data_IF_677939494983
#
_entry.id   IF_677939494983
#
_cell.length_a   1.000
_cell.length_b   1.000
_cell.length_c   1.000
_cell.angle_alpha   90.00
_cell.angle_beta   90.00
_cell.angle_gamma   90.00
#
_symmetry.space_group_name_H-M   'P 1'
#
loop_
_entity.id
_entity.type
_entity.pdbx_description
1 polymer ?
#
# COMPACT_ATOMS: atom_id res chain seq x y z
N UNK A 1 -82.34 25.98 -8.26
CA UNK A 1 -81.31 26.31 -7.15
C UNK A 1 -81.57 25.07 -6.39
N UNK A 2 -80.42 23.96 -6.47
CA UNK A 2 -79.95 23.26 -5.03
C UNK A 2 -78.50 23.75 -5.21
N UNK A 3 -78.02 23.89 -3.87
CA UNK A 3 -76.37 24.28 -3.59
C UNK A 3 -76.72 23.14 -2.97
N UNK A 4 -75.44 21.87 -3.11
CA UNK A 4 -74.76 20.79 -2.36
C UNK A 4 -73.53 21.69 -1.46
N UNK A 5 -73.98 21.63 -0.24
CA UNK A 5 -73.07 21.96 0.68
C UNK A 5 -72.17 21.07 0.65
N UNK A 6 -70.70 20.64 0.31
CA UNK A 6 -69.72 19.41 0.62
C UNK A 6 -69.38 19.69 2.06
N UNK A 7 -70.23 19.36 3.22
CA UNK A 7 -69.78 19.24 5.04
C UNK A 7 -68.15 18.35 4.48
N UNK A 8 -66.84 18.67 4.25
CA UNK A 8 -65.30 18.73 4.71
C UNK A 8 -65.69 18.31 6.56
N UNK A 9 -66.12 16.71 6.13
CA UNK A 9 -65.57 16.04 7.45
C UNK A 9 -64.08 16.11 7.98
N UNK A 10 -63.73 17.14 8.90
CA UNK A 10 -62.42 16.90 9.47
C UNK A 10 -61.94 15.58 9.62
N UNK A 11 -60.96 14.89 9.18
CA UNK A 11 -60.02 13.45 9.82
C UNK A 11 -60.15 13.26 11.30
N UNK A 12 -60.76 12.30 11.70
CA UNK A 12 -60.89 11.72 13.14
C UNK A 12 -59.65 12.39 13.86
N UNK A 13 -59.57 12.32 15.16
CA UNK A 13 -58.35 12.17 15.95
C UNK A 13 -57.60 11.51 16.00
N UNK A 14 -58.13 10.27 15.97
CA UNK A 14 -57.77 8.76 16.10
C UNK A 14 -56.06 8.43 14.95
N UNK A 15 -57.17 8.88 13.52
CA UNK A 15 -56.27 8.93 12.20
C UNK A 15 -55.31 10.22 12.54
N UNK A 16 -55.03 11.55 12.59
CA UNK A 16 -54.27 12.16 13.53
C UNK A 16 -52.93 11.92 13.98
N UNK A 17 -53.58 11.00 15.05
CA UNK A 17 -52.88 9.91 16.23
C UNK A 17 -51.87 9.24 15.57
N UNK A 18 -52.52 8.26 15.05
CA UNK A 18 -51.95 7.24 14.10
C UNK A 18 -50.70 8.04 13.12
N UNK A 19 -50.94 8.71 12.38
CA UNK A 19 -49.88 8.96 11.52
C UNK A 19 -48.97 9.85 12.20
N UNK A 20 -49.37 10.86 13.81
CA UNK A 20 -47.98 10.83 14.54
C UNK A 20 -47.37 9.89 15.71
N UNK A 21 -47.86 8.75 15.49
CA UNK A 21 -47.12 7.80 15.92
C UNK A 21 -46.51 6.77 15.18
N UNK A 22 -47.04 6.69 13.80
CA UNK A 22 -45.75 6.54 12.64
C UNK A 22 -44.58 7.45 12.10
N UNK A 23 -44.94 8.70 12.10
CA UNK A 23 -44.27 9.37 12.02
C UNK A 23 -43.25 9.12 13.16
N UNK A 24 -43.16 9.47 14.39
CA UNK A 24 -42.70 9.36 15.40
C UNK A 24 -41.91 7.67 15.36
N UNK A 25 -42.34 6.82 15.53
CA UNK A 25 -41.58 5.71 15.19
C UNK A 25 -40.45 5.46 14.37
N UNK A 26 -41.21 5.83 12.76
CA UNK A 26 -40.44 6.05 11.81
C UNK A 26 -39.41 6.83 12.04
N UNK A 27 -39.36 8.23 12.60
CA UNK A 27 -38.17 9.26 12.71
C UNK A 27 -37.55 8.28 14.31
N UNK A 28 -37.82 7.82 15.17
CA UNK A 28 -37.11 7.05 16.12
C UNK A 28 -36.03 5.94 15.38
N UNK A 29 -37.06 5.00 14.56
CA UNK A 29 -36.26 3.91 13.78
C UNK A 29 -34.66 3.91 12.76
N UNK A 30 -35.03 5.56 12.34
CA UNK A 30 -33.85 6.38 11.71
C UNK A 30 -32.86 7.03 12.22
N UNK A 31 -33.26 7.67 13.22
CA UNK A 31 -31.87 7.95 14.61
C UNK A 31 -31.49 6.84 14.96
N UNK A 32 -31.84 5.33 15.36
CA UNK A 32 -31.66 4.50 16.07
C UNK A 32 -30.51 3.95 14.91
N UNK A 33 -30.85 4.19 13.28
CA UNK A 33 -30.12 3.20 12.20
C UNK A 33 -28.86 4.39 12.28
N UNK A 34 -28.87 5.97 12.61
CA UNK A 34 -27.44 6.61 12.34
C UNK A 34 -26.69 6.46 14.17
N UNK A 35 -27.29 6.54 14.73
CA UNK A 35 -26.44 6.19 15.95
C UNK A 35 -25.72 4.81 15.77
N UNK A 36 -26.23 4.20 15.65
CA UNK A 36 -25.58 2.52 15.78
C UNK A 36 -24.43 2.23 14.40
N UNK A 37 -24.24 3.64 13.48
CA UNK A 37 -23.14 3.34 12.52
C UNK A 37 -21.43 3.84 13.60
N UNK A 38 -22.06 5.23 14.51
CA UNK A 38 -20.70 5.75 14.77
C UNK A 38 -20.18 4.90 15.73
N UNK A 39 -20.21 3.66 16.35
CA UNK A 39 -19.89 2.82 17.70
C UNK A 39 -19.17 1.60 16.49
N UNK A 40 -18.89 1.62 15.61
CA UNK A 40 -18.54 0.07 14.63
C UNK A 40 -16.99 0.47 14.95
N UNK A 41 -16.27 -0.35 15.16
CA UNK A 41 -14.94 -0.64 15.11
C UNK A 41 -14.33 -0.38 13.60
N UNK A 42 -13.76 0.42 13.86
CA UNK A 42 -13.20 0.34 11.75
C UNK A 42 -12.57 1.88 11.59
N UNK A 43 -13.09 2.39 10.24
CA UNK A 43 -12.07 3.60 9.04
C UNK A 43 -14.03 4.18 8.89
N UNK A 44 -14.10 5.74 9.07
CA UNK A 44 -15.36 5.90 8.97
C UNK A 44 -15.64 7.15 8.28
N UNK A 45 -16.11 6.30 6.70
CA UNK A 45 -15.41 7.16 5.62
C UNK A 45 -17.14 7.92 4.95
N UNK A 46 -17.51 8.78 5.59
CA UNK A 46 -19.03 9.04 6.02
C UNK A 46 -20.23 8.62 6.22
N UNK A 47 -20.50 7.85 4.98
CA UNK A 47 -21.64 6.94 5.12
C UNK A 47 -21.49 5.31 5.40
N UNK A 48 -19.99 5.15 5.14
CA UNK A 48 -19.35 3.73 5.48
C UNK A 48 -18.23 3.71 6.32
N UNK A 49 -18.67 2.28 6.63
CA UNK A 49 -17.15 2.05 7.48
C UNK A 49 -16.81 0.71 6.54
N UNK A 50 -15.28 1.05 6.88
CA UNK A 50 -14.68 -0.07 6.62
C UNK A 50 -13.27 -0.84 7.55
N UNK A 51 -13.99 -1.99 7.76
CA UNK A 51 -13.24 -2.86 8.56
C UNK A 51 -11.93 -2.97 8.92
N UNK A 52 -11.31 -3.10 9.40
CA UNK A 52 -9.63 -2.97 9.90
C UNK A 52 -9.27 -3.91 8.93
N UNK A 53 -9.92 -5.31 8.21
CA UNK A 53 -9.43 -6.24 7.78
C UNK A 53 -9.05 -6.15 6.12
N UNK A 54 -10.56 -5.45 5.96
CA UNK A 54 -10.89 -4.55 4.25
C UNK A 54 -9.13 -3.62 4.59
N UNK A 55 -9.37 -2.74 4.76
CA UNK A 55 -8.28 -2.04 4.72
C UNK A 55 -6.63 -2.45 4.86
N UNK A 56 -6.61 -3.73 5.73
CA UNK A 56 -5.49 -4.64 5.58
C UNK A 56 -5.13 -4.90 4.44
N UNK A 57 -6.56 -5.61 4.02
CA UNK A 57 -6.11 -6.44 2.54
C UNK A 57 -6.03 -5.68 2.04
N UNK A 58 -6.43 -4.75 1.61
CA UNK A 58 -6.22 -3.18 0.80
C UNK A 58 -4.53 -3.52 0.76
N UNK A 59 -4.53 -2.57 2.06
CA UNK A 59 -2.83 -2.27 1.80
C UNK A 59 -1.99 -2.98 1.43
N UNK A 60 -1.87 -4.59 1.96
CA UNK A 60 -1.37 -5.77 1.77
C UNK A 60 -1.42 -5.63 -0.19
N UNK A 61 -2.19 -5.80 -0.56
CA UNK A 61 -2.96 -5.72 -2.47
C UNK A 61 -1.39 -4.41 -2.99
N UNK A 62 -1.80 -3.51 -2.21
CA UNK A 62 -1.26 -2.32 -2.56
C UNK A 62 0.38 -2.56 -2.41
N UNK A 63 1.16 -3.16 -0.76
CA UNK A 63 2.42 -3.72 -1.06
C UNK A 63 2.72 -4.60 -2.05
N UNK A 64 2.06 -5.37 -2.22
CA UNK A 64 2.44 -6.39 -3.80
C UNK A 64 2.51 -5.95 -4.98
N UNK A 65 1.80 -4.94 -4.92
CA UNK A 65 1.70 -4.50 -6.45
C UNK A 65 3.11 -3.93 -6.39
N UNK A 66 4.01 -3.35 -5.81
CA UNK A 66 5.28 -2.18 -5.57
C UNK A 66 6.26 -3.75 -6.34
N UNK A 67 5.80 -5.08 -6.28
CA UNK A 67 7.07 -5.83 -6.97
C UNK A 67 6.67 -6.96 -8.76
N UNK A 68 5.28 -6.57 -8.79
CA UNK A 68 4.62 -6.90 -9.56
C UNK A 68 6.02 -6.88 -10.79
N UNK A 69 6.06 -7.79 -11.70
CA UNK A 69 6.69 -7.63 -12.82
C UNK A 69 6.57 -7.11 -14.08
N UNK A 70 4.52 -7.85 -14.36
CA UNK A 70 4.18 -7.61 -14.98
C UNK A 70 3.90 -5.74 -16.04
N UNK A 71 3.55 -5.64 -17.07
CA UNK A 71 3.52 -4.77 -17.79
C UNK A 71 2.06 -3.74 -17.50
N UNK A 72 0.79 -5.31 -17.59
CA UNK A 72 -0.13 -4.41 -17.04
C UNK A 72 -0.48 -4.80 -15.76
N UNK A 73 -0.09 -4.65 -15.06
CA UNK A 73 -0.02 -4.69 -13.19
C UNK A 73 -0.49 -3.29 -12.65
N UNK A 74 -1.71 -3.48 -12.19
CA UNK A 74 -2.15 -2.02 -11.43
C UNK A 74 -0.75 -1.75 -10.71
N UNK A 75 0.06 -0.75 -10.05
CA UNK A 75 0.76 -0.28 -9.70
C UNK A 75 0.43 0.63 -8.25
N UNK A 76 1.23 0.96 -7.58
CA UNK A 76 0.81 2.22 -6.08
C UNK A 76 1.09 3.18 -7.19
N UNK A 77 0.11 4.65 -6.92
CA UNK A 77 0.10 5.59 -8.01
C UNK A 77 0.77 6.80 -6.58
N UNK A 78 1.43 7.39 -7.07
CA UNK A 78 2.00 8.40 -6.36
C UNK A 78 1.35 9.28 -5.75
N UNK A 79 1.06 10.09 -4.53
CA UNK A 79 0.14 10.55 -4.02
C UNK A 79 1.23 11.89 -3.70
N UNK A 80 1.87 11.77 -2.46
CA UNK A 80 2.84 13.15 -1.98
C UNK A 80 4.45 13.12 -3.09
N UNK A 81 4.61 13.57 -3.63
CA UNK A 81 6.06 13.70 -4.03
C UNK A 81 6.98 14.82 -2.90
N UNK A 82 8.05 13.58 -3.54
CA UNK A 82 9.83 14.15 -2.56
C UNK A 82 10.82 13.76 -3.35
N UNK A 83 11.51 14.40 -2.75
CA UNK A 83 12.69 14.63 -3.39
C UNK A 83 13.47 13.68 -3.25
N UNK A 84 13.49 13.04 -1.54
CA UNK A 84 14.04 11.32 -1.22
C UNK A 84 12.73 10.86 -1.46
N UNK A 85 13.70 9.85 -2.56
CA UNK A 85 12.49 8.52 -2.53
C UNK A 85 11.83 7.62 -1.38
N UNK A 86 12.87 8.08 -0.70
CA UNK A 86 12.15 7.20 0.61
C UNK A 86 10.92 7.96 1.36
N UNK A 87 10.57 9.15 1.14
CA UNK A 87 9.77 9.71 1.74
C UNK A 87 8.75 9.73 1.08
N UNK A 88 8.22 9.11 -0.10
CA UNK A 88 7.15 8.96 -1.05
C UNK A 88 6.07 8.38 -0.51
N UNK A 89 4.81 8.98 -0.65
CA UNK A 89 3.79 8.66 -0.16
C UNK A 89 2.63 8.08 -1.45
N UNK A 90 2.02 6.86 -1.72
CA UNK A 90 1.53 6.40 -2.26
C UNK A 90 0.28 6.08 -2.21
N UNK A 91 -1.26 6.61 -3.48
CA UNK A 91 -2.20 5.63 -2.63
C UNK A 91 -2.55 4.66 -3.39
N UNK A 92 -4.00 4.01 -3.05
CA UNK A 92 -4.47 2.80 -3.51
C UNK A 92 -5.81 2.34 -3.22
N UNK A 93 -6.62 2.60 -4.65
CA UNK A 93 -8.39 2.75 -4.27
C UNK A 93 -8.40 1.61 -4.04
N UNK A 94 -9.32 1.13 -3.33
CA UNK A 94 -10.19 0.32 -3.04
C UNK A 94 -10.69 -0.37 -4.10
N UNK A 95 -11.28 -2.04 -4.30
CA UNK A 95 -11.91 -2.50 -5.18
C UNK A 95 -13.19 -1.81 -5.09
N UNK A 96 -13.99 -1.53 -6.38
CA UNK A 96 -14.99 -0.74 -6.86
C UNK A 96 -16.02 -1.50 -5.29
N UNK A 97 -16.52 -1.56 -4.52
CA UNK A 97 -17.79 -2.09 -3.90
C UNK A 97 -18.80 -2.80 -5.37
N UNK A 98 -19.20 -3.64 -5.21
CA UNK A 98 -19.92 -3.78 -6.23
C UNK A 98 -21.70 -2.81 -5.79
N UNK A 99 -21.44 -2.34 -4.65
CA UNK A 99 -22.35 -1.47 -4.35
C UNK A 99 -23.11 -0.55 -5.51
N UNK A 100 -24.20 -0.73 -5.91
CA UNK A 100 -25.17 -0.22 -7.01
C UNK A 100 -25.69 1.20 -6.27
N UNK A 101 -25.81 2.23 -6.43
CA UNK A 101 -26.35 2.77 -5.95
C UNK A 101 -28.17 2.81 -6.14
N UNK A 102 -28.71 3.56 -5.98
CA UNK A 102 -30.90 3.42 -6.09
C UNK A 102 -30.84 3.17 -7.27
N UNK A 103 -30.07 3.59 -8.31
CA UNK A 103 -30.62 3.51 -9.50
C UNK A 103 -29.75 2.61 -10.71
N UNK A 104 -29.64 1.26 -9.63
CA UNK A 104 -29.04 0.45 -9.97
C UNK A 104 -27.41 0.23 -10.80
N UNK A 105 -26.78 1.75 -10.60
CA UNK A 105 -25.35 2.01 -11.51
C UNK A 105 -23.85 1.72 -10.36
N UNK A 106 -22.74 1.01 -10.63
CA UNK A 106 -21.82 1.25 -9.87
C UNK A 106 -21.39 2.49 -9.24
N UNK A 107 -21.71 2.38 -7.86
CA UNK A 107 -20.51 3.67 -7.19
C UNK A 107 -20.11 3.18 -7.91
N UNK A 108 -19.28 5.14 -8.48
CA UNK A 108 -18.09 4.79 -8.31
C UNK A 108 -17.50 5.82 -6.92
N UNK A 109 -17.30 4.89 -5.88
CA UNK A 109 -17.18 4.94 -4.47
C UNK A 109 -15.12 4.98 -4.71
N UNK A 110 -14.17 5.94 -4.83
CA UNK A 110 -13.20 6.17 -5.07
C UNK A 110 -12.49 6.55 -3.72
N UNK A 111 -13.34 5.39 -2.89
CA UNK A 111 -12.15 5.61 -1.23
C UNK A 111 -10.80 4.69 -1.66
N UNK A 112 -9.79 5.41 -1.02
CA UNK A 112 -8.53 4.76 -1.11
C UNK A 112 -7.19 4.53 0.07
N UNK A 113 -6.54 4.11 0.44
CA UNK A 113 -5.51 4.19 1.29
C UNK A 113 -4.32 4.82 0.65
N UNK A 114 -4.02 5.95 1.89
CA UNK A 114 -2.31 5.97 1.62
C UNK A 114 -1.04 5.01 2.54
N UNK A 115 -0.09 4.87 1.82
CA UNK A 115 1.05 4.25 2.36
C UNK A 115 2.47 4.62 2.01
N UNK A 116 3.47 4.28 2.19
CA UNK A 116 5.02 4.84 2.14
C UNK A 116 5.40 3.12 1.09
N UNK A 117 6.71 3.44 1.49
CA UNK A 117 7.65 2.24 0.80
C UNK A 117 7.51 0.90 1.39
N UNK A 118 7.62 1.29 3.19
CA UNK A 118 8.02 0.06 4.35
C UNK A 118 6.19 -0.16 4.10
N UNK A 119 5.26 0.00 3.36
CA UNK A 119 4.16 -0.47 2.97
C UNK A 119 3.51 -0.18 4.46
N UNK A 120 4.06 0.83 5.38
CA UNK A 120 3.16 1.04 6.40
C UNK A 120 1.67 2.04 5.68
N UNK A 121 0.63 1.82 6.02
CA UNK A 121 -0.31 2.46 6.03
C UNK A 121 -0.52 4.24 6.86
N UNK A 122 -0.54 5.09 6.23
CA UNK A 122 -0.89 6.26 6.63
C UNK A 122 -2.16 6.77 6.80
N UNK A 123 -2.81 6.80 5.81
CA UNK A 123 -4.40 7.24 5.80
C UNK A 123 -5.02 6.64 5.04
N UNK A 124 -6.73 6.87 5.49
CA UNK A 124 -7.95 5.96 4.40
C UNK A 124 -8.44 7.40 4.25
N UNK A 125 -8.96 7.35 3.40
CA UNK A 125 -8.73 8.80 2.50
C UNK A 125 -10.76 8.69 1.49
N UNK A 126 -11.28 9.18 2.03
CA UNK A 126 -13.21 9.43 0.80
C UNK A 126 -12.89 10.53 0.14
N UNK A 127 -13.64 10.41 -0.59
CA UNK A 127 -14.05 11.84 -1.83
C UNK A 127 -14.85 12.38 -1.28
N UNK A 128 -14.84 13.89 -0.82
CA UNK A 128 -16.10 14.78 -0.28
C UNK A 128 -16.92 15.76 -1.40
N UNK A 129 -17.72 14.90 -2.12
CA UNK A 129 -18.43 15.38 -2.97
C UNK A 129 -18.33 17.25 -3.27
N UNK A 130 -19.08 17.17 -1.92
CA UNK A 130 -19.31 19.31 -1.80
C UNK A 130 -18.11 19.87 -1.46
N UNK A 131 -17.18 19.70 -1.05
CA UNK A 131 -15.33 20.14 -1.34
C UNK A 131 -14.71 19.74 -2.25
N UNK A 132 -15.32 18.83 -3.26
CA UNK A 132 -14.33 18.21 -4.12
C UNK A 132 -13.11 17.63 -3.73
N UNK A 133 -12.72 17.44 -2.22
CA UNK A 133 -11.45 17.58 -2.08
C UNK A 133 -11.27 15.65 -1.27
N UNK A 134 -10.20 15.04 -1.20
CA UNK A 134 -10.19 13.43 -0.50
C UNK A 134 -9.95 14.28 1.07
N UNK A 135 -10.78 13.34 1.94
CA UNK A 135 -10.52 13.53 3.56
C UNK A 135 -10.37 12.54 4.38
N UNK A 136 -9.44 12.74 5.21
CA UNK A 136 -9.49 11.50 6.20
C UNK A 136 -10.77 10.86 6.79
N UNK A 137 -10.75 9.12 6.66
CA UNK A 137 -11.69 9.05 7.70
C UNK A 137 -11.56 8.94 9.21
N UNK A 138 -12.62 8.45 9.97
CA UNK A 138 -12.29 8.76 11.23
C UNK A 138 -12.15 7.19 11.64
N UNK A 139 -11.11 6.94 12.66
CA UNK A 139 -10.76 6.07 13.04
C UNK A 139 -11.58 5.19 14.47
N UNK A 140 -12.16 4.86 14.52
CA UNK A 140 -12.83 4.04 15.81
C UNK A 140 -12.68 2.94 16.20
N UNK A 141 -11.39 2.98 17.37
CA UNK A 141 -10.66 1.79 17.38
C UNK A 141 -11.73 0.41 18.32
N UNK A 142 -11.06 -0.57 18.29
CA UNK A 142 -11.88 -1.47 18.43
C UNK A 142 -11.69 -2.02 19.86
N UNK A 143 -12.74 -1.96 21.12
CA UNK A 143 -12.85 -1.77 22.21
C UNK A 143 -11.36 -2.91 23.00
N UNK A 144 -10.91 -2.63 23.99
CA UNK A 144 -9.64 -3.72 24.50
C UNK A 144 -10.50 -5.06 25.01
N UNK A 145 -10.87 -5.83 24.06
CA UNK A 145 -10.46 -6.83 24.62
C UNK A 145 -9.03 -7.29 24.12
N UNK A 146 -8.09 -7.61 25.30
CA UNK A 146 -6.66 -7.95 25.06
C UNK A 146 -6.37 -8.99 24.41
N UNK A 147 -6.46 -8.92 23.40
CA UNK A 147 -5.24 -9.26 22.45
C UNK A 147 -5.04 -8.64 21.26
N UNK A 148 -3.91 -7.39 21.21
CA UNK A 148 -3.69 -7.15 19.84
C UNK A 148 -2.97 -8.13 18.98
N UNK A 149 -3.47 -8.75 18.38
CA UNK A 149 -1.75 -9.23 16.98
C UNK A 149 -1.15 -7.99 16.28
N UNK A 150 -0.39 -7.30 17.27
CA UNK A 150 0.59 -5.79 16.73
C UNK A 150 1.13 -6.82 15.90
N UNK A 151 0.95 -6.77 14.68
CA UNK A 151 1.92 -7.18 13.48
C UNK A 151 2.36 -5.47 13.18
N UNK A 152 3.07 -5.24 14.04
CA UNK A 152 4.86 -5.37 14.65
C UNK A 152 5.21 -6.17 14.60
N UNK A 153 5.39 -6.82 13.67
CA UNK A 153 7.03 -7.97 13.68
C UNK A 153 8.04 -7.12 13.90
N UNK A 154 8.25 -6.57 14.81
CA UNK A 154 9.65 -6.70 15.07
C UNK A 154 10.12 -7.90 14.71
N UNK A 155 11.16 -7.02 13.44
CA UNK A 155 11.97 -8.05 12.92
C UNK A 155 12.60 -8.82 13.57
N UNK A 156 12.17 -10.02 13.67
CA UNK A 156 13.25 -11.25 14.39
C UNK A 156 14.49 -10.88 13.77
N UNK A 157 15.38 -10.91 14.73
CA UNK A 157 17.09 -10.77 14.23
C UNK A 157 17.78 -10.98 13.54
N UNK A 158 16.89 -12.62 12.68
CA UNK A 158 16.85 -13.38 11.94
C UNK A 158 16.79 -12.53 10.26
N UNK A 159 15.69 -11.30 10.29
CA UNK A 159 14.91 -11.09 8.66
C UNK A 159 15.07 -9.35 9.13
N UNK A 160 15.39 -9.31 7.66
CA UNK A 160 15.90 -8.18 7.52
C UNK A 160 14.62 -7.19 6.72
N UNK A 161 14.53 -6.35 6.05
CA UNK A 161 13.08 -5.61 5.73
C UNK A 161 13.69 -4.65 4.80
N UNK A 162 13.21 -4.29 3.63
CA UNK A 162 14.26 -3.65 2.55
C UNK A 162 12.14 -2.57 1.95
N UNK A 163 11.83 -1.66 2.29
CA UNK A 163 10.84 -1.53 1.62
C UNK A 163 9.37 -2.37 1.54
N UNK A 164 8.62 -2.77 0.90
CA UNK A 164 7.60 -3.86 0.51
C UNK A 164 7.96 -5.35 0.91
N UNK A 165 9.70 -5.36 0.98
CA UNK A 165 9.94 -6.61 1.27
C UNK A 165 11.15 -7.06 2.54
N UNK A 166 10.49 -8.49 2.98
CA UNK A 166 11.18 -9.03 4.06
C UNK A 166 11.87 -10.02 3.87
N UNK A 167 12.91 -10.58 4.04
CA UNK A 167 13.86 -11.73 4.12
C UNK A 167 14.57 -12.23 5.48
N UNK A 168 14.67 -13.80 5.30
CA UNK A 168 14.96 -14.24 6.43
C UNK A 168 16.45 -13.94 5.70
N UNK A 169 17.74 -13.68 6.72
CA UNK A 169 19.06 -13.97 6.73
C UNK A 169 19.59 -15.41 6.03
N UNK A 170 19.16 -16.43 6.72
CA UNK A 170 19.36 -17.55 6.61
C UNK A 170 18.80 -18.09 4.59
N UNK A 171 17.81 -17.23 4.45
CA UNK A 171 17.42 -17.32 2.25
C UNK A 171 18.28 -16.85 1.91
N UNK A 172 18.75 -15.93 2.07
CA UNK A 172 20.07 -15.01 1.69
C UNK A 172 21.38 -15.86 1.63
N UNK A 173 21.82 -15.85 2.61
CA UNK A 173 22.79 -17.42 2.26
C UNK A 173 22.60 -18.58 2.03
N UNK A 174 21.61 -19.18 2.27
CA UNK A 174 21.53 -20.44 1.45
C UNK A 174 21.53 -20.10 -0.09
N UNK A 175 20.74 -19.16 -0.41
CA UNK A 175 20.71 -18.39 -2.45
C UNK A 175 22.58 -18.70 -3.02
N UNK A 176 23.05 -17.48 -1.80
CA UNK A 176 24.49 -17.45 -2.06
C UNK A 176 25.44 -18.82 -2.26
N UNK A 177 24.74 -19.47 -0.86
CA UNK A 177 26.18 -20.39 -0.84
C UNK A 177 25.66 -21.56 -1.99
N UNK A 178 24.34 -21.93 -2.72
CA UNK A 178 24.48 -22.74 -3.31
C UNK A 178 24.74 -22.62 -4.93
N UNK A 179 25.45 -21.50 -5.23
CA UNK A 179 25.77 -20.99 -6.44
C UNK A 179 26.91 -20.63 -6.35
N UNK A 180 27.85 -21.06 -5.65
CA UNK A 180 29.06 -19.95 -4.73
C UNK A 180 30.26 -19.54 -5.95
N UNK A 181 30.48 -20.48 -7.09
CA UNK A 181 30.96 -20.42 -8.23
C UNK A 181 30.86 -18.67 -9.05
N UNK A 182 29.62 -19.76 -9.59
CA UNK A 182 28.73 -18.45 -10.55
C UNK A 182 28.31 -17.06 -9.53
N UNK A 183 28.27 -17.05 -8.57
CA UNK A 183 27.89 -15.83 -7.57
C UNK A 183 28.95 -14.94 -7.75
N UNK A 184 30.26 -15.32 -6.93
CA UNK A 184 31.49 -14.95 -6.99
C UNK A 184 31.78 -13.36 -8.10
N UNK A 185 31.42 -14.45 -9.52
CA UNK A 185 31.51 -14.24 -11.17
C UNK A 185 30.79 -12.60 -11.52
N UNK A 186 29.40 -12.64 -10.45
CA UNK A 186 28.54 -12.02 -10.80
C UNK A 186 28.41 -10.19 -9.94
N UNK A 187 29.48 -10.32 -9.03
CA UNK A 187 30.17 -9.11 -8.23
C UNK A 187 30.40 -8.14 -8.72
N UNK A 188 29.78 -7.17 -8.73
CA UNK A 188 30.62 -5.80 -9.18
C UNK A 188 30.90 -4.51 -8.39
N UNK A 189 32.10 -4.25 -8.51
CA UNK A 189 32.44 -2.96 -7.50
C UNK A 189 31.06 -2.04 -7.58
N UNK A 190 31.09 -1.48 -6.41
CA UNK A 190 30.32 0.09 -5.76
C UNK A 190 31.49 1.05 -5.97
N UNK A 191 31.29 2.16 -6.99
CA UNK A 191 32.05 3.15 -7.36
C UNK A 191 31.61 3.82 -6.07
N UNK A 192 33.53 4.54 -5.96
CA UNK A 192 33.66 5.02 -5.11
C UNK A 192 33.78 4.75 -3.96
N UNK A 193 33.71 3.48 -3.17
CA UNK A 193 33.62 2.70 -2.44
C UNK A 193 35.18 2.09 -2.02
N UNK A 194 36.42 2.12 -2.68
CA UNK A 194 37.92 1.44 -2.94
C UNK A 194 38.73 1.99 -1.85
N UNK A 195 38.26 3.32 -0.97
CA UNK A 195 38.74 4.01 -0.29
C UNK A 195 38.14 3.63 1.14
N UNK A 196 37.21 3.23 1.40
CA UNK A 196 36.40 2.96 2.48
C UNK A 196 37.32 1.84 3.32
N UNK A 197 37.02 1.94 4.45
CA UNK A 197 37.43 1.38 5.62
C UNK A 197 37.51 -0.76 5.64
N UNK A 198 36.62 -0.80 4.69
CA UNK A 198 36.06 -2.00 4.62
C UNK A 198 35.77 -2.67 3.05
N UNK A 199 35.87 -1.11 2.17
CA UNK A 199 36.03 -1.10 1.17
C UNK A 199 36.93 -2.25 0.16
N UNK A 200 36.82 -2.20 -1.17
CA UNK A 200 35.90 -2.10 -1.74
C UNK A 200 34.48 -3.01 -1.70
N UNK A 201 33.90 -2.04 -1.75
CA UNK A 201 32.29 -2.37 -1.83
C UNK A 201 31.85 -3.17 -3.24
N UNK A 202 31.04 -4.79 -2.75
CA UNK A 202 30.76 -4.89 -4.02
C UNK A 202 28.71 -5.12 -3.97
N UNK A 203 28.70 -5.21 -5.24
CA UNK A 203 27.11 -5.06 -5.86
C UNK A 203 26.67 -6.67 -6.38
N UNK A 204 25.97 -7.72 -5.91
CA UNK A 204 25.33 -8.18 -6.88
C UNK A 204 23.81 -8.75 -6.98
N UNK A 205 23.49 -9.41 -7.81
CA UNK A 205 22.00 -9.50 -8.02
C UNK A 205 21.67 -11.28 -7.80
N UNK A 206 20.34 -10.78 -6.64
CA UNK A 206 19.69 -11.86 -5.82
C UNK A 206 18.22 -12.29 -6.76
N UNK A 207 17.41 -13.37 -5.98
CA UNK A 207 16.40 -13.34 -6.27
C UNK A 207 15.35 -13.79 -5.49
N UNK A 208 14.13 -13.20 -5.16
CA UNK A 208 13.42 -14.22 -3.85
C UNK A 208 12.10 -14.47 -5.10
N UNK A 209 11.89 -15.53 -4.47
CA UNK A 209 10.73 -16.29 -5.05
C UNK A 209 9.35 -15.73 -4.05
N UNK A 210 7.96 -15.06 -4.32
CA UNK A 210 7.13 -14.82 -4.06
C UNK A 210 5.76 -15.17 -5.04
N UNK A 211 5.43 -15.38 -3.73
CA UNK A 211 3.64 -15.70 -4.49
C UNK A 211 2.87 -14.85 -4.02
N UNK A 212 1.93 -13.65 -5.16
CA UNK A 212 1.44 -12.83 -5.36
C UNK A 212 -0.02 -13.17 -6.05
N UNK A 213 -1.07 -13.31 -5.38
CA UNK A 213 -2.14 -13.57 -6.05
C UNK A 213 -2.49 -15.05 -6.71
N UNK A 214 -1.57 -15.96 -6.48
CA UNK A 214 -1.54 -17.63 -6.44
C UNK A 214 -0.70 -17.34 -8.07
N UNK A 215 0.06 -16.65 -7.96
CA UNK A 215 0.81 -16.40 -9.27
C UNK A 215 2.09 -16.11 -8.59
N UNK A 216 3.30 -17.44 -8.93
CA UNK A 216 4.98 -17.35 -8.07
C UNK A 216 5.61 -16.44 -9.59
N UNK A 217 6.48 -15.23 -8.95
CA UNK A 217 7.18 -14.85 -9.18
C UNK A 217 8.65 -14.49 -9.01
N UNK A 218 9.74 -14.13 -9.33
CA UNK A 218 10.66 -14.27 -8.79
C UNK A 218 11.22 -12.84 -9.07
N UNK A 219 11.46 -11.95 -7.94
CA UNK A 219 11.69 -10.52 -7.83
C UNK A 219 13.02 -10.45 -7.70
N UNK A 220 13.87 -10.02 -8.54
CA UNK A 220 15.15 -9.66 -8.01
C UNK A 220 15.28 -8.52 -7.19
N UNK A 221 16.50 -8.94 -6.26
CA UNK A 221 16.51 -7.56 -5.44
C UNK A 221 18.25 -7.47 -5.62
N UNK A 222 19.29 -6.83 -5.21
CA UNK A 222 20.83 -6.67 -4.54
C UNK A 222 20.91 -6.81 -3.52
N UNK A 223 22.19 -7.31 -3.05
CA UNK A 223 23.02 -7.05 -1.88
C UNK A 223 24.21 -6.52 -2.24
N UNK A 224 24.40 -5.59 -1.05
CA UNK A 224 26.26 -4.78 -1.20
C UNK A 224 26.88 -5.99 0.19
N UNK A 225 28.07 -5.86 -0.31
CA UNK A 225 28.91 -6.44 0.58
C UNK A 225 30.27 -5.72 1.00
N UNK A 226 31.10 -6.09 1.97
CA UNK A 226 32.37 -5.27 2.05
C UNK A 226 33.43 -6.24 1.25
N UNK A 227 34.69 -6.06 1.71
CA UNK A 227 35.89 -7.02 1.43
C UNK A 227 35.60 -8.42 1.74
N UNK A 228 34.90 -8.21 3.05
CA UNK A 228 35.06 -9.80 3.88
C UNK A 228 33.78 -10.41 3.75
N UNK A 229 32.88 -9.91 2.27
CA UNK A 229 31.70 -10.91 2.20
C UNK A 229 29.94 -10.48 3.68
N UNK A 230 30.32 -9.08 4.18
CA UNK A 230 29.68 -9.26 4.71
C UNK A 230 28.34 -8.47 4.44
N UNK A 231 27.04 -8.60 4.50
CA UNK A 231 26.05 -7.70 3.95
C UNK A 231 25.62 -6.69 4.71
N UNK A 232 25.79 -5.06 3.90
CA UNK A 232 25.84 -4.09 4.45
C UNK A 232 24.21 -3.21 4.03
N UNK A 233 23.98 -4.15 2.46
CA UNK A 233 22.69 -3.18 2.15
C UNK A 233 22.10 -4.13 1.00
N UNK A 234 20.58 -3.61 1.27
CA UNK A 234 20.14 -4.71 0.41
C UNK A 234 19.49 -3.68 -0.86
N UNK A 235 19.06 -3.75 -1.95
CA UNK A 235 18.68 -2.84 -3.25
C UNK A 235 17.22 -3.39 -3.61
N UNK A 236 16.10 -2.87 -3.67
CA UNK A 236 15.19 -3.37 -4.27
C UNK A 236 14.24 -2.25 -4.91
N UNK A 237 13.39 -3.39 -6.01
CA UNK A 237 13.09 -2.16 -7.20
C UNK A 237 11.59 -2.39 -6.88
N UNK A 238 11.04 -0.77 -6.72
CA UNK A 238 9.82 -0.73 -7.12
C UNK A 238 9.16 -0.22 -7.77
N UNK A 239 8.00 -0.71 -8.34
CA UNK A 239 7.27 -0.33 -9.40
C UNK A 239 5.89 0.20 -8.89
N UNK A 240 5.93 1.49 -9.70
CA UNK A 240 4.86 2.64 -9.69
C UNK A 240 4.52 3.22 -10.49
N UNK A 241 3.38 4.07 -10.26
CA UNK A 241 2.38 4.85 -11.44
C UNK A 241 2.72 6.53 -10.50
N UNK A 242 2.93 7.52 -11.54
CA UNK A 242 2.92 8.61 -11.30
C UNK A 242 1.67 9.17 -12.04
N UNK A 243 0.81 10.45 -12.26
CA UNK A 243 -0.07 10.92 -12.40
C UNK A 243 0.82 12.38 -13.71
N UNK A 244 0.52 12.11 -14.79
CA UNK A 244 0.88 13.09 -15.81
C UNK A 244 -0.43 13.97 -15.60
N UNK A 245 0.63 15.59 -14.85
CA UNK A 245 0.40 17.02 -14.84
C UNK A 245 0.23 17.39 -16.01
N UNK A 246 -0.82 17.27 -17.18
CA UNK A 246 -0.93 17.95 -18.11
C UNK A 246 -1.14 19.38 -17.40
N UNK A 247 -0.54 20.48 -18.25
CA UNK A 247 -0.50 22.06 -18.05
C UNK A 247 -2.06 22.19 -18.55
N UNK A 248 -2.58 22.42 -17.38
CA UNK A 248 -4.11 23.34 -17.16
C UNK A 248 -3.99 24.31 -18.55
N UNK A 249 -4.37 24.73 -19.49
CA UNK A 249 -4.76 25.43 -20.73
C UNK A 249 -5.95 26.03 -19.99
N UNK A 250 -5.52 27.47 -19.34
CA UNK A 250 -6.53 28.01 -18.90
C UNK A 250 -7.38 28.73 -20.47
N UNK A 251 -8.41 28.00 -20.85
CA UNK A 251 -9.29 28.38 -21.45
C UNK A 251 -10.52 28.34 -21.09
N UNK A 252 -11.52 29.21 -20.32
CA UNK A 252 -12.87 29.09 -19.88
C UNK A 252 -13.75 28.98 -21.22
N UNK A 253 -14.28 27.57 -21.01
CA UNK A 253 -14.81 26.90 -21.53
C UNK A 253 -15.60 26.04 -20.31
N UNK A 254 -16.99 26.70 -19.82
CA UNK A 254 -17.61 25.56 -18.57
C UNK A 254 -18.28 24.76 -19.07
N UNK A 255 -18.77 24.46 -19.61
CA UNK A 255 -20.07 23.68 -20.50
C UNK A 255 -19.00 22.08 -21.17
N UNK A 256 -17.96 21.76 -21.06
CA UNK A 256 -17.75 20.28 -22.00
C UNK A 256 -16.27 19.90 -20.86
N UNK A 257 -16.44 20.05 -19.76
CA UNK A 257 -15.33 19.34 -18.87
C UNK A 257 -16.03 17.49 -19.24
N UNK A 258 -15.66 17.01 -20.05
CA UNK A 258 -15.34 15.35 -20.41
C UNK A 258 -14.06 15.43 -19.67
N UNK A 259 -14.55 15.17 -18.02
CA UNK A 259 -13.07 14.80 -17.14
C UNK A 259 -12.58 13.85 -17.82
N UNK A 260 -11.04 14.57 -18.82
CA UNK A 260 -10.22 13.62 -18.95
C UNK A 260 -9.76 12.78 -18.04
N UNK A 261 -9.63 11.55 -18.28
CA UNK A 261 -9.04 10.55 -17.34
C UNK A 261 -7.39 10.97 -17.21
N UNK A 262 -7.05 11.14 -15.42
CA UNK A 262 -5.53 11.64 -15.72
C UNK A 262 -5.60 10.38 -16.09
N UNK A 263 -3.80 10.81 -16.93
CA UNK A 263 -2.76 9.27 -18.02
C UNK A 263 -1.95 9.35 -16.84
N UNK A 264 -1.44 8.33 -16.49
CA UNK A 264 -0.81 7.11 -15.55
C UNK A 264 0.61 6.73 -16.66
N UNK A 265 1.50 7.45 -16.27
CA UNK A 265 2.63 6.58 -16.46
C UNK A 265 3.70 5.55 -15.33
N UNK A 266 4.21 4.62 -15.92
CA UNK A 266 4.69 3.66 -14.86
C UNK A 266 6.13 3.91 -14.61
N UNK A 267 6.67 3.58 -13.88
CA UNK A 267 8.14 3.80 -13.75
C UNK A 267 8.82 2.72 -12.58
N UNK A 268 9.62 2.76 -12.31
CA UNK A 268 10.54 1.97 -11.50
C UNK A 268 11.19 2.74 -10.50
N UNK A 269 11.56 2.69 -9.07
CA UNK A 269 12.43 3.04 -7.97
C UNK A 269 13.15 1.95 -7.63
N UNK A 270 14.63 2.64 -7.05
CA UNK A 270 15.74 1.45 -6.19
C UNK A 270 15.53 2.54 -4.85
N UNK A 271 15.32 1.45 -3.58
CA UNK A 271 15.13 1.60 -2.41
C UNK A 271 16.61 1.03 -2.38
N UNK A 272 16.92 1.91 -1.61
CA UNK A 272 18.71 1.18 -0.99
C UNK A 272 18.31 1.06 0.42
N UNK A 273 18.33 0.37 1.20
CA UNK A 273 18.30 0.02 2.90
C UNK A 273 19.36 0.07 3.32
N UNK A 274 20.19 0.33 3.96
CA UNK A 274 21.37 0.07 4.96
C UNK A 274 21.02 -0.86 6.30
N UNK A 275 22.09 -2.08 6.64
CA UNK A 275 21.68 -2.45 7.38
C UNK A 275 22.50 -2.16 8.94
N UNK A 276 21.69 -1.60 9.81
CA UNK A 276 22.27 -1.72 11.30
C UNK A 276 23.07 -2.39 11.43
N UNK A 277 22.65 -3.73 11.36
CA UNK A 277 23.35 -4.68 12.01
C UNK A 277 23.66 -5.58 10.35
N UNK A 278 25.63 -5.43 10.02
CA UNK A 278 25.44 -6.51 9.46
C UNK A 278 25.86 -8.31 9.82
N UNK A 279 25.64 -8.93 8.31
CA UNK A 279 25.85 -10.54 8.65
C UNK A 279 26.50 -10.88 7.37
N UNK A 280 27.11 -12.11 7.95
CA UNK A 280 27.98 -12.86 6.72
C UNK A 280 26.95 -13.32 5.93
N UNK A 281 27.97 -13.16 4.72
CA UNK A 281 26.80 -13.74 3.49
C UNK A 281 26.99 -15.48 3.37
N UNK A 282 28.57 -15.87 3.85
CA UNK A 282 28.69 -17.57 4.06
C UNK A 282 28.20 -17.73 5.37
N UNK A 283 27.59 -18.82 6.02
CA UNK A 283 27.78 -18.87 6.97
C UNK A 283 28.93 -19.76 7.41
N UNK A 284 29.60 -20.15 6.79
CA UNK A 284 31.08 -21.13 7.26
C UNK A 284 32.02 -20.45 6.84
N UNK A 285 33.57 -20.38 7.75
CA UNK A 285 34.70 -19.78 8.00
C UNK A 285 35.14 -20.72 6.81
N UNK A 286 34.82 -21.92 6.93
CA UNK A 286 35.81 -22.70 5.01
C UNK A 286 34.92 -22.23 3.90
N UNK A 287 33.95 -22.03 3.83
CA UNK A 287 33.24 -21.10 2.67
C UNK A 287 33.95 -19.70 2.02
N UNK A 288 34.24 -18.92 3.17
CA UNK A 288 34.95 -17.82 2.95
C UNK A 288 36.21 -17.92 2.95
N UNK A 289 36.54 -18.82 3.23
CA UNK A 289 38.30 -19.19 2.47
C UNK A 289 38.44 -19.55 1.22
N UNK A 290 37.32 -21.06 0.81
CA UNK A 290 37.12 -20.87 -0.29
C UNK A 290 37.27 -19.61 -1.44
N UNK A 291 36.48 -18.62 -0.87
CA UNK A 291 36.25 -17.69 -1.89
C UNK A 291 37.24 -16.57 -1.78
N UNK A 292 38.37 -16.57 -0.32
CA UNK A 292 39.47 -15.60 -0.62
C UNK A 292 40.59 -16.53 -1.43
N UNK A 293 40.94 -17.80 -1.21
CA UNK A 293 41.71 -18.87 -1.90
C UNK A 293 41.73 -18.75 -3.76
N UNK A 294 40.44 -18.49 -4.63
CA UNK A 294 39.87 -18.27 -5.81
C UNK A 294 40.34 -17.09 -6.01
N UNK A 295 40.84 -15.77 -5.01
CA UNK A 295 41.62 -14.48 -5.67
C UNK A 295 42.98 -15.07 -5.82
N UNK A 296 43.41 -15.19 -6.55
CA UNK A 296 45.21 -14.77 -7.16
C UNK A 296 45.67 -16.34 -8.09
N UNK A 297 46.34 -15.93 -9.01
CA UNK A 297 47.44 -14.84 -9.58
C UNK A 297 46.80 -13.53 -10.41
N UNK A 298 47.31 -12.62 -10.21
CA UNK A 298 47.48 -11.82 -11.19
C UNK A 298 48.88 -12.19 -11.76
N UNK A 299 49.34 -11.91 -13.04
CA UNK A 299 50.83 -12.28 -13.60
C UNK A 299 50.89 -10.90 -13.67
N UNK A 300 52.28 -10.48 -13.04
CA UNK A 300 53.10 -9.11 -13.26
C UNK A 300 53.73 -9.55 -14.58
#
# INVERSE_FOLDING_TARGET
>A
MKYLHQISRSPSLSIKALFLLLLSSGLASLLQGEINLSDKPGYHCKKKVYLFSEVETARKAACNAFVSIRKRARRPLVHTYDTDIENLIYEWTFPLSISKDSEGKRRENIEKITFNNNCELKDVLYYHRKSQEFKSCIKVPKASTSTNPGINQVPSETSVQCGSLSWEIKEIQRHSSKRLSNFLDSFFEVEDTSHEIDGPWKRTILKKHVTINQVSQNIRYEIIVNNQYEVHAIIVMHYISHKLIAASKANNDINDIVRRKPIHYKNSIRLVCMLDKVFPLFPSKKMSDLVKSRKRKSRD
#
